data_IF_207400078887
#
_entry.id   IF_207400078887
#
_cell.length_a   1.000
_cell.length_b   1.000
_cell.length_c   1.000
_cell.angle_alpha   90.00
_cell.angle_beta   90.00
_cell.angle_gamma   90.00
#
_symmetry.space_group_name_H-M   'P 1'
#
loop_
_entity.id
_entity.type
_entity.pdbx_description
1 polymer ?
#
# COMPACT_ATOMS: atom_id res chain seq x y z
N UNK A 1 -22.47 -1.44 14.95
CA UNK A 1 -21.45 -0.01 14.69
C UNK A 1 -20.70 -0.45 13.50
N UNK A 2 -21.00 0.18 12.53
CA UNK A 2 -19.93 0.05 11.38
C UNK A 2 -19.38 0.96 12.08
N UNK A 3 -18.08 0.88 12.77
CA UNK A 3 -17.05 1.83 12.14
C UNK A 3 -16.14 2.11 10.93
N UNK A 4 -16.62 3.50 10.33
CA UNK A 4 -15.69 3.50 9.24
C UNK A 4 -14.53 3.36 9.63
N UNK A 5 -13.58 2.71 8.77
CA UNK A 5 -12.34 2.51 8.52
C UNK A 5 -12.05 4.25 8.02
N UNK A 6 -10.47 4.59 9.16
CA UNK A 6 -10.04 5.97 8.93
C UNK A 6 -9.73 5.72 7.28
N UNK A 7 -9.43 7.49 6.45
CA UNK A 7 -9.16 7.23 5.30
C UNK A 7 -7.72 8.31 4.92
N UNK A 8 -6.57 7.51 4.47
CA UNK A 8 -5.32 7.89 4.36
C UNK A 8 -5.13 8.63 2.65
N UNK A 9 -4.98 9.52 2.60
CA UNK A 9 -4.99 9.99 1.01
C UNK A 9 -3.30 10.35 0.85
N UNK A 10 -2.97 9.49 -0.04
CA UNK A 10 -1.40 8.93 -0.60
C UNK A 10 -0.88 10.26 -1.08
N UNK A 11 -1.48 11.46 -1.70
CA UNK A 11 -1.23 12.44 -2.44
C UNK A 11 -0.74 13.70 -0.88
N UNK A 12 -1.49 13.43 0.29
CA UNK A 12 -1.05 14.02 1.34
C UNK A 12 -0.14 13.59 2.27
N UNK A 13 0.39 12.57 2.27
CA UNK A 13 1.63 11.55 2.68
C UNK A 13 2.63 11.90 1.94
N UNK A 14 2.69 11.82 0.96
CA UNK A 14 4.13 11.68 -0.36
C UNK A 14 3.72 12.85 -1.23
N UNK A 15 5.26 13.11 -1.89
CA UNK A 15 5.19 14.57 -2.92
C UNK A 15 4.99 13.90 -4.35
N UNK A 16 4.87 12.22 -4.37
CA UNK A 16 4.94 11.66 -5.61
C UNK A 16 4.97 10.29 -5.32
N UNK A 17 5.11 9.35 -5.96
CA UNK A 17 5.19 7.86 -6.21
C UNK A 17 6.53 7.25 -6.38
N UNK A 18 7.35 7.99 -7.07
CA UNK A 18 8.72 7.48 -7.88
C UNK A 18 9.99 7.13 -6.87
N UNK A 19 9.93 7.91 -5.68
CA UNK A 19 11.13 7.56 -5.06
C UNK A 19 10.98 6.49 -3.88
N UNK A 20 12.61 6.15 -3.12
CA UNK A 20 12.32 5.15 -2.18
C UNK A 20 12.24 5.94 -0.61
N UNK A 21 12.15 7.15 -0.92
CA UNK A 21 12.03 8.33 0.23
C UNK A 21 10.46 8.18 0.34
N UNK A 22 10.01 8.33 -0.68
CA UNK A 22 8.06 8.80 -0.47
C UNK A 22 7.98 7.62 -0.08
N UNK A 23 8.16 5.93 -0.49
CA UNK A 23 7.88 4.43 0.12
C UNK A 23 8.15 4.77 1.58
N UNK A 24 8.77 4.96 1.78
CA UNK A 24 9.11 4.99 3.31
C UNK A 24 8.37 5.52 4.45
N UNK A 25 7.69 6.88 3.50
CA UNK A 25 6.85 8.05 4.08
C UNK A 25 5.43 7.01 4.43
N UNK A 26 4.69 6.31 3.05
CA UNK A 26 3.96 5.48 2.91
C UNK A 26 3.63 4.59 3.91
N UNK A 27 4.66 3.69 3.80
CA UNK A 27 5.23 2.96 5.19
C UNK A 27 4.65 2.98 6.32
N UNK A 28 5.73 4.19 7.08
CA UNK A 28 5.60 4.79 8.06
C UNK A 28 3.96 5.28 9.04
N UNK A 29 3.50 5.91 7.70
CA UNK A 29 2.23 5.79 7.63
C UNK A 29 1.10 4.51 7.86
N UNK A 30 1.44 3.74 7.33
CA UNK A 30 0.06 2.53 7.10
C UNK A 30 0.90 1.06 8.25
N UNK A 31 1.97 1.51 8.64
CA UNK A 31 2.82 -0.01 9.32
C UNK A 31 1.86 0.28 11.04
N UNK A 32 1.44 1.32 11.40
CA UNK A 32 0.64 1.16 12.96
C UNK A 32 -0.41 0.73 12.89
N UNK A 33 -1.46 1.11 11.93
CA UNK A 33 -2.52 0.16 11.25
C UNK A 33 -2.66 -1.57 11.31
N UNK A 34 -1.24 -1.96 10.29
CA UNK A 34 -0.80 -2.95 9.89
C UNK A 34 -0.59 -3.80 11.26
N UNK A 35 0.16 -3.40 12.26
CA UNK A 35 0.64 -3.93 13.25
C UNK A 35 -1.04 -4.49 14.57
N UNK A 36 -1.56 -3.17 14.43
CA UNK A 36 -2.96 -3.14 15.20
C UNK A 36 -3.84 -4.24 14.53
N UNK A 37 -3.89 -5.15 13.33
CA UNK A 37 -4.91 -5.57 12.55
C UNK A 37 -6.00 -4.31 12.14
N UNK A 38 -5.75 -3.29 12.30
CA UNK A 38 -6.92 -2.41 11.78
C UNK A 38 -7.37 -2.33 10.08
N UNK A 39 -8.01 -2.53 9.82
CA UNK A 39 -8.69 -1.81 8.66
C UNK A 39 -8.46 0.00 7.95
N UNK A 40 -7.59 0.45 6.95
CA UNK A 40 -7.46 1.37 6.58
C UNK A 40 -7.95 1.56 5.24
N UNK A 41 -8.43 2.65 4.60
CA UNK A 41 -8.48 3.05 2.99
C UNK A 41 -7.87 4.17 2.62
N UNK A 42 -6.53 3.40 2.04
CA UNK A 42 -5.95 4.19 1.16
C UNK A 42 -6.41 4.92 0.06
N UNK A 43 -7.17 5.82 0.10
CA UNK A 43 -6.89 6.90 -1.43
C UNK A 43 -5.54 6.91 -1.89
N UNK A 44 -5.91 6.65 -3.51
CA UNK A 44 -4.88 6.80 -5.24
C UNK A 44 -5.43 8.10 -5.45
N UNK A 45 -6.35 9.14 -4.70
CA UNK A 45 -6.29 10.30 -5.60
C UNK A 45 -5.46 11.06 -6.13
N UNK A 46 -5.22 11.97 -7.28
CA UNK A 46 -4.01 12.12 -8.10
C UNK A 46 -2.75 11.53 -8.18
N UNK A 47 -2.95 10.16 -7.42
CA UNK A 47 -1.65 9.57 -7.50
C UNK A 47 -0.82 9.63 -9.00
N UNK A 48 0.51 9.42 -9.05
CA UNK A 48 1.07 9.19 -10.40
C UNK A 48 1.59 7.80 -10.34
N UNK A 49 1.54 6.94 -11.43
CA UNK A 49 2.27 5.70 -11.69
C UNK A 49 3.36 5.55 -10.87
N UNK A 50 3.11 4.37 -9.79
CA UNK A 50 3.90 4.12 -9.00
C UNK A 50 5.17 3.23 -9.78
N UNK A 51 6.45 3.73 -9.33
CA UNK A 51 7.60 3.12 -9.72
C UNK A 51 8.14 2.18 -8.70
N UNK A 52 8.94 1.01 -9.13
CA UNK A 52 8.89 -0.48 -8.23
C UNK A 52 9.66 0.12 -6.93
N UNK A 53 10.59 1.28 -7.18
CA UNK A 53 11.23 2.31 -5.93
C UNK A 53 10.57 2.42 -4.77
N UNK A 54 9.39 3.13 -4.94
CA UNK A 54 8.40 3.34 -3.95
C UNK A 54 7.66 1.89 -3.64
N UNK A 55 7.20 1.54 -4.65
CA UNK A 55 6.23 0.24 -3.99
C UNK A 55 7.29 -0.59 -3.39
N UNK A 56 8.08 -0.89 -3.61
CA UNK A 56 9.55 -1.99 -2.37
C UNK A 56 9.58 -1.11 -1.57
N UNK A 57 9.68 0.18 -1.23
CA UNK A 57 10.13 0.80 -0.08
C UNK A 57 8.67 1.04 0.98
N UNK A 58 7.58 0.54 0.21
CA UNK A 58 6.48 0.80 1.08
C UNK A 58 5.63 -0.54 1.18
N UNK A 59 4.89 -1.15 0.06
CA UNK A 59 4.20 -2.52 0.18
C UNK A 59 5.09 -3.56 0.14
N UNK A 60 6.36 -3.43 -0.24
CA UNK A 60 7.10 -4.88 -0.24
C UNK A 60 7.69 -4.66 1.45
N UNK A 61 8.08 -3.43 1.77
CA UNK A 61 8.73 -3.64 3.57
C UNK A 61 7.65 -3.54 4.65
N UNK A 62 6.25 -3.81 3.82
CA UNK A 62 5.37 -4.16 4.55
C UNK A 62 4.80 -5.52 4.96
N UNK A 63 4.89 -5.73 3.66
CA UNK A 63 4.76 -7.70 2.98
C UNK A 63 5.61 -8.48 3.77
N UNK A 64 7.01 -7.80 4.07
CA UNK A 64 9.02 -8.71 4.30
C UNK A 64 8.54 -8.51 6.26
N UNK A 65 7.76 -7.17 6.49
CA UNK A 65 7.72 -7.44 7.96
C UNK A 65 6.59 -8.00 8.55
N UNK A 66 5.23 -7.62 8.26
CA UNK A 66 3.95 -8.67 8.23
C UNK A 66 2.73 -9.26 7.92
N UNK A 67 3.81 -10.04 6.50
CA UNK A 67 3.44 -10.77 5.43
C UNK A 67 1.84 -10.20 4.79
N UNK A 68 1.85 -11.10 3.22
CA UNK A 68 1.11 -10.61 2.34
C UNK A 68 -0.70 -10.34 2.45
N UNK A 69 -1.36 -11.20 4.27
CA UNK A 69 -2.34 -11.41 4.56
C UNK A 69 -2.60 -10.80 5.12
N UNK A 70 -1.62 -9.59 6.00
CA UNK A 70 -2.06 -9.00 7.09
C UNK A 70 -1.81 -7.64 5.90
N UNK A 71 -1.00 -7.28 4.78
CA UNK A 71 -1.63 -6.06 4.22
C UNK A 71 -2.77 -6.38 3.45
N UNK A 72 -2.88 -7.48 3.17
CA UNK A 72 -4.40 -7.13 2.14
C UNK A 72 -5.74 -7.21 2.91
N UNK A 73 -5.93 -7.35 4.48
CA UNK A 73 -6.57 -7.77 5.34
C UNK A 73 -6.92 -5.95 5.46
N UNK A 74 -5.46 -5.54 6.33
CA UNK A 74 -5.25 -4.27 6.60
C UNK A 74 -5.50 -3.25 5.78
N UNK A 75 -5.47 -2.94 4.12
CA UNK A 75 -5.36 -2.31 3.28
C UNK A 75 -6.34 -2.30 1.99
N UNK A 76 -7.69 -1.09 2.27
CA UNK A 76 -8.41 -0.87 1.10
C UNK A 76 -8.07 -0.06 0.04
N UNK A 77 -7.70 -0.45 -0.68
CA UNK A 77 -7.42 0.94 -1.75
C UNK A 77 -8.57 1.54 -2.44
N UNK A 78 -9.06 3.08 -2.33
CA UNK A 78 -10.27 3.64 -3.15
C UNK A 78 -9.66 4.63 -3.49
N UNK A 79 -10.71 5.59 -4.73
CA UNK A 79 -10.88 6.19 -5.33
C UNK A 79 -9.39 6.44 -6.42
N UNK A 80 -9.04 5.25 -6.89
CA UNK A 80 -7.96 4.93 -8.05
C UNK A 80 -7.85 4.82 -9.52
N UNK A 81 -7.53 4.89 -10.30
CA UNK A 81 -7.64 4.36 -11.63
C UNK A 81 -7.23 3.13 -11.72
N UNK A 82 -7.78 2.72 -12.88
CA UNK A 82 -7.84 1.28 -13.31
C UNK A 82 -6.23 0.80 -13.63
N UNK A 83 -5.28 1.83 -13.96
CA UNK A 83 -3.74 1.90 -13.79
C UNK A 83 -3.29 1.68 -12.14
N UNK A 84 -3.64 2.23 -11.93
CA UNK A 84 -3.26 2.03 -10.15
C UNK A 84 -3.32 0.33 -9.57
N UNK A 85 -4.80 -0.17 -9.82
CA UNK A 85 -5.36 -1.40 -9.43
C UNK A 85 -4.42 -2.40 -10.24
N UNK A 86 -4.34 -2.15 -11.58
CA UNK A 86 -3.53 -3.13 -12.89
C UNK A 86 -2.15 -3.13 -11.73
N UNK A 87 -1.41 -1.91 -11.74
CA UNK A 87 0.12 -2.21 -10.93
C UNK A 87 0.26 -2.61 -9.76
N UNK A 88 -0.92 -2.00 -9.18
CA UNK A 88 -0.75 -3.07 -7.26
C UNK A 88 -0.93 -4.72 -7.75
N UNK A 89 -1.93 -4.80 -8.41
CA UNK A 89 -2.12 -6.34 -8.58
C UNK A 89 -0.87 -7.25 -9.22
N UNK A 90 -0.51 -6.36 -10.36
CA UNK A 90 0.74 -7.13 -11.22
C UNK A 90 2.11 -7.17 -9.69
N UNK A 91 1.85 -6.23 -9.02
CA UNK A 91 3.34 -5.87 -7.88
C UNK A 91 2.93 -7.26 -6.60
N UNK A 92 1.42 -7.18 -6.03
CA UNK A 92 1.27 -8.11 -5.15
C UNK A 92 1.53 -9.48 -5.35
N UNK A 93 0.86 -9.86 -7.02
CA UNK A 93 1.19 -11.50 -7.69
C UNK A 93 2.54 -11.50 -7.90
N UNK A 94 3.31 -10.63 -8.29
CA UNK A 94 4.95 -10.82 -7.96
C UNK A 94 5.22 -11.36 -6.40
N UNK A 95 4.68 -11.15 -5.52
CA UNK A 95 5.20 -11.88 -3.87
C UNK A 95 4.40 -13.14 -3.76
N UNK A 96 3.38 -13.67 -4.31
CA UNK A 96 2.83 -14.93 -4.55
C UNK A 96 3.57 -15.74 -5.31
N UNK A 97 4.10 -15.63 -6.14
CA UNK A 97 5.45 -16.27 -6.91
C UNK A 97 6.29 -16.91 -5.87
N UNK A 98 7.07 -15.90 -4.91
CA UNK A 98 7.47 -16.15 -4.23
C UNK A 98 7.91 -17.23 -2.89
N UNK A 99 6.36 -16.96 -2.16
CA UNK A 99 6.29 -17.80 -1.26
C UNK A 99 5.35 -19.37 -1.95
N UNK A 100 5.93 -19.54 -2.91
CA UNK A 100 4.96 -20.72 -3.56
C UNK A 100 6.30 -21.66 -4.03
N UNK A 101 7.20 -21.20 -4.24
CA UNK A 101 8.85 -21.52 -4.64
C UNK A 101 9.63 -21.78 -3.06
#
# INVERSE_FOLDING_TARGET
MHINAPTFDLMALVGGTSTNDEGAKLYTALAPAIASGQVVRLSLHGATPMATSFLNSSFGELIDHYGIAAVRHSIKLVSFLPSHATRMKDYLDSYRVLEAA
#
